data_IF_385367918827
#
_entry.id   IF_385367918827
#
_cell.length_a   1.000
_cell.length_b   1.000
_cell.length_c   1.000
_cell.angle_alpha   90.00
_cell.angle_beta   90.00
_cell.angle_gamma   90.00
#
_symmetry.space_group_name_H-M   'P 1'
#
loop_
_entity.id
_entity.type
_entity.pdbx_description
1 polymer ?
#
# COMPACT_ATOMS: atom_id res chain seq x y z
N UNK A 1 -21.85 -38.42 -8.18
CA UNK A 1 -21.53 -36.87 -6.84
C UNK A 1 -21.02 -36.30 -7.29
N UNK A 2 -20.54 -35.39 -8.04
CA UNK A 2 -19.63 -33.92 -8.38
C UNK A 2 -19.19 -33.77 -7.32
N UNK A 3 -17.41 -34.04 -7.63
CA UNK A 3 -16.52 -33.15 -7.00
C UNK A 3 -16.89 -31.57 -6.49
N UNK A 4 -16.72 -31.45 -5.11
CA UNK A 4 -16.88 -29.61 -4.68
C UNK A 4 -15.85 -29.10 -5.55
N UNK A 5 -16.18 -28.47 -6.26
CA UNK A 5 -15.33 -27.23 -6.47
C UNK A 5 -14.40 -26.59 -5.84
N UNK A 6 -13.60 -27.07 -5.11
CA UNK A 6 -12.98 -25.82 -4.24
C UNK A 6 -11.96 -24.73 -5.05
N UNK A 7 -13.07 -24.25 -5.20
CA UNK A 7 -11.94 -22.68 -5.83
C UNK A 7 -11.39 -22.25 -4.71
N UNK A 8 -10.29 -22.47 -4.61
CA UNK A 8 -9.01 -21.49 -3.97
C UNK A 8 -9.06 -20.47 -4.04
N UNK A 9 -10.34 -19.41 -3.53
CA UNK A 9 -10.38 -17.81 -3.87
C UNK A 9 -9.31 -17.79 -2.08
N UNK A 10 -8.19 -17.16 -3.05
CA UNK A 10 -6.94 -16.61 -2.29
C UNK A 10 -6.79 -17.06 -0.64
N UNK A 11 -6.07 -17.91 -0.13
CA UNK A 11 -6.07 -18.65 0.98
C UNK A 11 -6.04 -17.25 2.13
N UNK A 12 -7.65 -17.83 3.10
CA UNK A 12 -7.65 -16.44 3.76
C UNK A 12 -6.76 -16.37 4.83
N UNK A 13 -5.83 -17.53 5.20
CA UNK A 13 -4.68 -17.23 6.21
C UNK A 13 -3.99 -16.08 5.71
N UNK A 14 -3.21 -15.93 4.23
CA UNK A 14 -2.32 -14.92 4.01
C UNK A 14 -3.03 -13.50 3.77
N UNK A 15 -4.23 -13.47 3.36
CA UNK A 15 -4.91 -11.92 3.94
C UNK A 15 -4.86 -11.77 5.29
N UNK A 16 -5.14 -12.61 6.47
CA UNK A 16 -4.71 -12.26 7.96
C UNK A 16 -3.79 -11.91 8.04
N UNK A 17 -2.64 -12.72 7.78
CA UNK A 17 -1.05 -12.32 8.06
C UNK A 17 -1.06 -11.04 7.69
N UNK A 18 -1.40 -10.72 6.23
CA UNK A 18 -1.14 -9.28 5.65
C UNK A 18 -2.28 -8.21 6.63
N UNK A 19 -3.32 -8.38 6.75
CA UNK A 19 -3.83 -7.59 7.65
C UNK A 19 -3.12 -7.01 9.43
N UNK A 20 -2.80 -8.21 9.83
CA UNK A 20 -1.50 -8.05 10.51
C UNK A 20 -0.33 -7.13 10.61
N UNK A 21 0.20 -7.05 9.27
CA UNK A 21 1.56 -6.57 9.33
C UNK A 21 1.02 -5.17 9.08
N UNK A 22 -0.19 -5.15 8.15
CA UNK A 22 -0.66 -3.67 7.94
C UNK A 22 -1.32 -2.85 9.11
N UNK A 23 -1.90 -3.75 10.13
CA UNK A 23 -1.62 -3.25 11.64
C UNK A 23 -0.59 -2.76 12.12
N UNK A 24 0.72 -3.50 12.58
CA UNK A 24 1.16 -2.98 12.72
C UNK A 24 2.47 -1.74 11.81
N UNK A 25 2.07 -1.54 10.68
CA UNK A 25 2.52 -0.49 10.09
C UNK A 25 2.13 0.52 10.28
N UNK A 26 0.25 0.16 10.93
CA UNK A 26 -0.23 1.31 11.00
C UNK A 26 -0.33 2.19 12.67
N UNK A 27 0.11 0.99 13.49
CA UNK A 27 0.75 1.33 14.59
C UNK A 27 2.32 2.16 14.85
N UNK A 28 3.03 1.61 13.57
CA UNK A 28 4.36 2.04 13.49
C UNK A 28 4.13 3.90 13.10
N UNK A 29 3.39 3.84 12.00
CA UNK A 29 2.68 5.72 11.58
C UNK A 29 2.16 6.14 12.35
N UNK A 30 1.47 5.76 13.43
CA UNK A 30 0.73 6.41 14.96
C UNK A 30 1.97 6.70 15.86
N UNK A 31 2.79 5.67 15.77
CA UNK A 31 4.26 6.43 16.97
C UNK A 31 5.09 6.91 16.71
N UNK A 32 5.24 6.88 15.12
CA UNK A 32 5.85 7.82 14.55
C UNK A 32 5.22 9.72 14.50
N UNK A 33 4.22 9.61 14.45
CA UNK A 33 3.41 10.67 14.70
C UNK A 33 3.31 11.61 16.11
N UNK A 34 3.66 10.65 16.96
CA UNK A 34 3.95 11.19 18.04
C UNK A 34 5.39 11.58 18.89
N UNK A 35 6.37 10.45 17.69
CA UNK A 35 7.69 11.30 18.16
C UNK A 35 8.06 12.34 16.95
N UNK A 36 8.31 14.03 17.84
CA UNK A 36 8.68 14.60 16.85
C UNK A 36 9.54 14.93 16.41
N UNK A 37 10.67 13.92 14.92
CA UNK A 37 10.96 14.21 14.07
C UNK A 37 11.71 15.91 13.51
N UNK A 38 10.54 16.77 13.76
CA UNK A 38 10.80 17.87 12.98
C UNK A 38 10.86 18.05 11.78
N UNK A 39 11.91 17.95 10.85
CA UNK A 39 11.34 18.08 9.19
C UNK A 39 11.74 16.53 8.52
N UNK A 40 11.73 15.63 9.47
CA UNK A 40 11.94 14.54 8.59
C UNK A 40 10.90 13.58 9.25
N UNK A 41 9.38 14.38 9.88
CA UNK A 41 8.46 13.60 10.26
C UNK A 41 7.67 13.35 9.05
N UNK A 42 7.40 14.51 8.14
CA UNK A 42 6.66 14.31 6.82
C UNK A 42 7.27 13.20 5.78
N UNK A 43 8.50 13.35 5.59
CA UNK A 43 9.04 11.92 4.57
C UNK A 43 9.12 10.88 5.42
N UNK A 44 9.15 10.26 6.80
CA UNK A 44 9.00 9.35 7.23
C UNK A 44 7.49 8.71 7.13
N UNK A 45 6.65 9.90 7.53
CA UNK A 45 5.05 9.52 7.42
C UNK A 45 4.93 8.64 5.59
N UNK A 46 5.20 9.57 4.86
CA UNK A 46 5.24 9.35 3.41
C UNK A 46 5.71 7.62 2.89
N UNK A 47 6.98 7.45 3.73
CA UNK A 47 7.67 5.99 3.34
C UNK A 47 6.72 5.42 3.56
N UNK A 48 6.05 5.14 4.65
CA UNK A 48 5.30 4.40 5.20
C UNK A 48 4.15 4.05 4.84
N UNK A 49 3.18 5.08 4.53
CA UNK A 49 2.03 5.05 4.01
C UNK A 49 2.52 4.96 2.65
N UNK A 50 3.44 5.05 1.91
CA UNK A 50 3.31 4.19 0.41
C UNK A 50 3.91 2.71 0.26
N UNK A 51 4.55 2.35 1.32
CA UNK A 51 4.59 0.62 2.19
C UNK A 51 3.41 0.06 2.36
N UNK A 52 2.85 0.65 3.15
CA UNK A 52 1.51 0.41 3.39
C UNK A 52 0.55 0.23 2.76
N UNK A 53 0.27 1.31 1.50
CA UNK A 53 -0.40 1.39 0.19
C UNK A 53 0.23 0.00 -0.83
N UNK A 54 1.13 -0.10 -0.78
CA UNK A 54 1.84 -1.73 -2.07
C UNK A 54 1.36 -2.47 -1.64
N UNK A 55 1.09 -2.76 0.15
CA UNK A 55 1.10 -3.98 0.31
C UNK A 55 -0.71 -4.40 0.22
N UNK A 56 -1.36 -3.38 0.58
CA UNK A 56 -2.84 -3.15 0.26
C UNK A 56 -3.02 -3.25 -1.54
N UNK A 57 -2.44 -3.10 -2.12
CA UNK A 57 -2.17 -3.29 -3.60
C UNK A 57 -2.07 -4.45 -4.16
N UNK A 58 -0.91 -4.87 -3.60
CA UNK A 58 -0.13 -6.29 -4.33
C UNK A 58 -1.25 -7.66 -3.61
N UNK A 59 -1.83 -7.20 -2.60
CA UNK A 59 -2.96 -8.36 -1.83
C UNK A 59 -4.30 -8.58 -1.78
N UNK A 60 -4.55 -7.15 -1.16
CA UNK A 60 -6.78 -7.17 -0.91
C UNK A 60 -7.19 -6.57 -2.20
N UNK A 61 -6.37 -5.58 -3.02
CA UNK A 61 -6.95 -5.31 -4.27
C UNK A 61 -6.66 -6.93 -5.31
N UNK A 62 -5.99 -7.81 -5.06
CA UNK A 62 -5.80 -9.09 -6.04
C UNK A 62 -5.50 -8.72 -7.17
N UNK A 63 -4.27 -7.94 -7.11
CA UNK A 63 -4.02 -7.49 -8.37
C UNK A 63 -2.88 -8.66 -8.93
N UNK A 64 -2.38 -9.02 -8.06
CA UNK A 64 -1.44 -10.61 -8.30
C UNK A 64 -2.25 -11.59 -9.04
N UNK A 65 -3.72 -11.48 -8.82
CA UNK A 65 -4.21 -12.41 -9.75
C UNK A 65 -5.31 -12.18 -11.08
N UNK A 66 -5.33 -10.88 -10.70
CA UNK A 66 -6.05 -10.06 -11.76
C UNK A 66 -5.42 -10.03 -12.90
N UNK A 67 -5.88 -9.93 -14.39
CA UNK A 67 -5.05 -9.94 -15.41
C UNK A 67 -3.80 -8.89 -16.00
N UNK A 68 -3.07 -9.22 -16.59
CA UNK A 68 -1.71 -8.47 -16.73
C UNK A 68 -2.24 -6.94 -17.29
N UNK A 69 -3.45 -6.66 -17.78
CA UNK A 69 -3.66 -5.46 -18.34
C UNK A 69 -4.25 -4.26 -17.21
N UNK A 70 -4.87 -5.25 -16.60
CA UNK A 70 -5.52 -4.14 -15.05
C UNK A 70 -3.74 -3.63 -14.42
N UNK A 71 -3.12 -4.59 -14.12
CA UNK A 71 -1.86 -4.50 -13.45
C UNK A 71 -0.90 -3.29 -14.22
N UNK A 72 -0.90 -3.36 -15.39
CA UNK A 72 -0.48 -2.22 -15.49
C UNK A 72 -1.27 -0.72 -15.83
N UNK A 73 -2.30 -0.64 -16.09
CA UNK A 73 -3.24 0.26 -15.81
C UNK A 73 -3.10 0.63 -14.47
N UNK A 74 -3.33 -0.04 -13.46
CA UNK A 74 -3.22 0.36 -11.93
C UNK A 74 -1.70 1.32 -11.88
N UNK A 75 -0.72 0.66 -12.26
CA UNK A 75 0.56 0.99 -11.96
C UNK A 75 0.85 2.16 -12.60
N UNK A 76 0.02 2.67 -13.41
CA UNK A 76 0.30 4.10 -14.39
C UNK A 76 -0.35 4.68 -13.91
N UNK A 77 -1.86 4.66 -13.04
CA UNK A 77 -2.57 5.60 -12.37
C UNK A 77 -1.10 5.70 -11.06
N UNK A 78 -0.97 4.39 -10.59
CA UNK A 78 -0.31 5.25 -9.22
C UNK A 78 0.97 5.93 -9.59
N UNK A 79 1.79 5.74 -10.55
CA UNK A 79 3.20 6.35 -11.03
C UNK A 79 2.78 8.04 -11.13
N UNK A 80 1.38 7.98 -11.49
CA UNK A 80 1.14 9.35 -12.23
C UNK A 80 0.70 10.00 -10.15
N UNK A 81 0.07 9.61 -9.74
CA UNK A 81 -0.50 9.87 -8.41
C UNK A 81 0.98 10.12 -7.74
N UNK A 82 1.94 8.98 -7.77
CA UNK A 82 3.35 9.60 -6.94
C UNK A 82 4.19 10.56 -7.74
N UNK A 83 3.96 10.93 -8.97
CA UNK A 83 4.65 12.07 -9.82
C UNK A 83 4.29 13.28 -9.00
N UNK A 84 2.27 13.28 -8.99
CA UNK A 84 2.05 14.32 -8.40
C UNK A 84 2.05 14.51 -6.74
N UNK A 85 1.88 14.25 -6.26
CA UNK A 85 2.59 14.14 -4.74
C UNK A 85 4.00 14.72 -4.81
N UNK A 86 5.38 13.91 -5.54
CA UNK A 86 6.74 14.05 -5.56
C UNK A 86 6.73 15.66 -5.89
N UNK A 87 5.88 16.01 -6.86
CA UNK A 87 6.01 17.78 -7.10
C UNK A 87 5.37 18.51 -6.05
N UNK A 88 4.17 17.85 -5.76
CA UNK A 88 3.32 18.91 -4.39
C UNK A 88 4.91 18.91 -3.25
N UNK A 89 5.40 17.95 -2.80
CA UNK A 89 6.24 18.32 -1.90
C UNK A 89 7.47 19.06 -2.62
N UNK A 90 8.06 18.80 -3.57
CA UNK A 90 9.17 19.72 -4.07
C UNK A 90 8.45 21.26 -3.72
N UNK A 91 7.17 21.82 -4.30
CA UNK A 91 6.48 22.97 -4.14
C UNK A 91 6.42 23.22 -3.12
N UNK A 92 5.90 22.86 -2.06
CA UNK A 92 5.71 23.18 -0.73
C UNK A 92 7.16 23.45 0.24
N UNK A 93 8.30 22.53 -0.34
CA UNK A 93 9.71 22.94 0.06
C UNK A 93 10.28 23.84 -0.25
N UNK A 94 10.16 24.70 -1.31
CA UNK A 94 10.86 25.20 -2.15
C UNK A 94 9.85 26.93 -2.00
N UNK A 95 9.29 26.90 -1.74
CA UNK A 95 8.20 27.86 -0.98
C UNK A 95 9.04 28.50 0.14
#
# INVERSE_FOLDING_TARGET
MASHEQRHVASYGQLALILLFLLLLTGATVGISYIHLGFFNVPAALSIATLKATLVLLFFMHLRYEGRIIRYSFLGTALVLAIMIGFTFWDVAFR
#
